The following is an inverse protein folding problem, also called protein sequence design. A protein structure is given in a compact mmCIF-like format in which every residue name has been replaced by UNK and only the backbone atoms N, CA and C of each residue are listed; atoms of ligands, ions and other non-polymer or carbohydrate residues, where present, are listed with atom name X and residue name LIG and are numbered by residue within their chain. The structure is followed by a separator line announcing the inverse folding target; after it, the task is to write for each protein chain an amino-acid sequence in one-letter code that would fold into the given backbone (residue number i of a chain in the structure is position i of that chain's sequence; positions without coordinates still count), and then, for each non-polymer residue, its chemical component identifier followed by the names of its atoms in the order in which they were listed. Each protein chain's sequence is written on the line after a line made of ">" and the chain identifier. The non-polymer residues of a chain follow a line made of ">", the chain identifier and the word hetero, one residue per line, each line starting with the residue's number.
data_IF_272661342024
#
_entry.id   IF_272661342024
#
_cell.length_a   1.000
_cell.length_b   1.000
_cell.length_c   1.000
_cell.angle_alpha   90.00
_cell.angle_beta   90.00
_cell.angle_gamma   90.00
#
_symmetry.space_group_name_H-M   'P 1'
#
loop_
_entity.id
_entity.type
_entity.pdbx_description
1 polymer ?
#
# COMPACT_ATOMS: atom_id res chain seq x y z
N UNK A 1 7.01 34.96 34.98
CA UNK A 1 7.53 33.68 35.19
C UNK A 1 6.04 33.20 34.24
N UNK A 2 5.29 33.46 32.98
CA UNK A 2 4.69 32.80 32.33
C UNK A 2 4.40 31.44 32.07
N UNK A 3 3.64 30.75 32.22
CA UNK A 3 3.26 29.23 32.21
C UNK A 3 3.12 29.02 30.86
N UNK A 4 3.52 28.71 29.82
CA UNK A 4 2.58 28.22 28.59
C UNK A 4 2.51 27.08 28.81
N UNK A 5 0.70 26.85 29.17
CA UNK A 5 0.18 25.92 28.99
C UNK A 5 0.13 25.75 27.34
N UNK A 6 0.55 24.34 26.44
CA UNK A 6 -0.02 24.23 25.38
C UNK A 6 -0.78 22.98 25.77
N UNK A 7 -2.29 23.16 24.77
CA UNK A 7 -3.33 22.56 24.96
C UNK A 7 -2.97 21.55 24.01
N UNK A 8 -3.32 20.48 24.07
CA UNK A 8 -3.72 19.11 23.92
C UNK A 8 -4.05 19.10 22.10
N UNK A 9 -3.38 19.47 21.08
CA UNK A 9 -3.93 19.15 19.85
C UNK A 9 -4.96 18.15 19.64
N UNK A 10 -5.82 17.97 19.61
CA UNK A 10 -6.90 16.83 19.06
C UNK A 10 -6.25 16.04 17.97
N UNK A 11 -6.39 14.85 18.47
CA UNK A 11 -5.36 14.24 17.20
C UNK A 11 -6.45 13.58 16.33
N UNK A 12 -6.61 13.97 14.89
CA UNK A 12 -7.47 13.64 14.01
C UNK A 12 -7.77 12.50 13.74
N UNK A 13 -7.84 11.48 14.30
CA UNK A 13 -8.18 10.26 14.44
C UNK A 13 -9.63 9.97 14.39
N UNK A 14 -10.48 11.19 14.23
CA UNK A 14 -11.74 11.24 14.75
C UNK A 14 -12.44 11.25 13.54
N UNK A 15 -11.48 11.87 12.18
CA UNK A 15 -12.45 11.67 11.09
C UNK A 15 -12.69 10.67 10.47
N UNK A 16 -14.72 10.67 10.53
CA UNK A 16 -15.09 9.25 9.86
C UNK A 16 -14.54 9.07 8.55
N UNK A 17 -13.90 8.02 8.52
CA UNK A 17 -13.20 7.28 7.19
C UNK A 17 -14.22 6.03 6.93
N UNK A 18 -15.45 6.65 6.64
CA UNK A 18 -16.44 5.71 6.28
C UNK A 18 -16.95 5.25 4.99
N UNK A 19 -16.22 4.47 4.50
CA UNK A 19 -16.99 3.84 3.58
C UNK A 19 -16.02 2.46 3.36
N UNK A 20 -16.48 1.16 2.93
CA UNK A 20 -16.66 0.21 2.94
C UNK A 20 -15.43 -0.65 1.66
N UNK A 21 -14.00 -0.46 2.90
CA UNK A 21 -12.60 -1.39 2.46
C UNK A 21 -11.80 -1.85 2.92
N UNK A 22 -11.46 -3.04 3.19
CA UNK A 22 -10.94 -3.88 4.20
C UNK A 22 -9.60 -3.55 4.07
N UNK A 23 -9.35 -2.16 4.98
CA UNK A 23 -7.94 -1.83 4.77
C UNK A 23 -6.79 -2.47 5.29
N UNK A 24 -6.05 -3.09 4.64
CA UNK A 24 -4.85 -3.88 5.24
C UNK A 24 -4.14 -3.00 5.95
N UNK A 25 -4.19 -3.64 7.00
CA UNK A 25 -3.64 -2.50 8.75
C UNK A 25 -2.07 -2.54 8.23
N UNK A 26 -1.26 -1.75 8.67
CA UNK A 26 0.24 -1.50 8.70
C UNK A 26 0.57 -2.70 9.95
N UNK A 27 1.69 -3.43 8.93
CA UNK A 27 2.17 -4.35 10.03
C UNK A 27 3.41 -4.61 9.51
N UNK A 28 3.65 -5.18 10.02
CA UNK A 28 5.48 -5.73 9.76
C UNK A 28 5.48 -6.83 8.57
N UNK A 29 4.34 -7.41 7.91
CA UNK A 29 4.04 -8.35 7.01
C UNK A 29 3.58 -7.38 6.15
N UNK A 30 3.26 -6.24 5.91
CA UNK A 30 2.31 -5.69 4.71
C UNK A 30 3.49 -5.00 3.90
N UNK A 31 3.47 -5.25 2.14
CA UNK A 31 3.90 -4.21 2.05
C UNK A 31 3.57 -3.40 1.07
N UNK A 32 3.28 -1.57 1.16
CA UNK A 32 2.83 -0.78 0.30
C UNK A 32 3.25 -0.62 -1.07
N UNK A 33 3.12 -0.74 -1.91
CA UNK A 33 3.68 -0.37 -3.12
C UNK A 33 2.78 0.68 -4.08
N UNK A 34 3.79 1.94 -4.63
CA UNK A 34 3.69 2.69 -4.88
C UNK A 34 3.62 2.40 -6.40
N UNK A 35 2.17 3.08 -7.77
CA UNK A 35 2.88 2.74 -9.16
C UNK A 35 2.66 4.29 -9.80
N UNK A 36 3.26 4.53 -10.53
CA UNK A 36 3.29 5.63 -11.35
C UNK A 36 3.03 5.68 -12.79
N UNK A 37 1.58 5.90 -13.32
CA UNK A 37 2.04 5.92 -14.63
C UNK A 37 1.05 6.93 -15.65
N UNK A 38 0.73 7.05 -17.15
CA UNK A 38 0.59 7.80 -17.74
C UNK A 38 -1.32 7.60 -17.95
N UNK A 39 -1.33 6.51 -17.74
CA UNK A 39 -2.60 5.62 -18.06
C UNK A 39 -3.05 4.32 -16.93
N UNK A 40 -4.35 4.41 -16.86
CA UNK A 40 -5.08 3.85 -15.64
C UNK A 40 -4.88 2.15 -16.48
N UNK A 41 -4.89 1.76 -17.65
CA UNK A 41 -4.40 0.78 -18.78
C UNK A 41 -2.76 0.11 -18.56
N UNK A 42 -2.07 1.21 -18.02
CA UNK A 42 -0.65 0.69 -17.57
C UNK A 42 -0.31 0.69 -16.41
N UNK A 43 -1.15 1.69 -15.32
CA UNK A 43 -0.87 1.13 -14.07
C UNK A 43 -1.49 -0.29 -13.76
N UNK A 44 -2.54 -0.80 -14.85
CA UNK A 44 -2.73 -2.26 -14.02
C UNK A 44 -2.06 -3.28 -14.73
N UNK A 45 -1.41 -3.37 -15.71
CA UNK A 45 -0.32 -3.77 -16.82
C UNK A 45 0.80 -4.11 -15.41
N UNK A 46 1.30 -2.68 -15.16
CA UNK A 46 2.05 -2.44 -13.74
C UNK A 46 1.75 -3.74 -12.87
N UNK A 47 0.55 -3.59 -12.56
CA UNK A 47 0.49 -4.23 -11.07
C UNK A 47 0.15 -5.72 -11.23
N UNK A 48 -0.65 -5.70 -12.32
CA UNK A 48 -0.54 -7.20 -12.71
C UNK A 48 0.92 -8.15 -12.39
N UNK A 49 2.08 -7.27 -13.02
CA UNK A 49 3.18 -8.20 -12.38
C UNK A 49 4.06 -8.01 -11.40
N UNK A 50 3.42 -6.84 -10.36
CA UNK A 50 3.84 -7.39 -9.00
C UNK A 50 2.66 -8.10 -8.41
N UNK A 51 1.73 -8.51 -8.52
CA UNK A 51 0.93 -9.69 -8.34
C UNK A 51 1.20 -10.94 -8.88
N UNK A 52 1.88 -11.13 -9.44
CA UNK A 52 2.08 -12.29 -10.13
C UNK A 52 3.93 -12.83 -9.41
N UNK A 53 4.49 -11.69 -9.25
CA UNK A 53 5.13 -11.63 -8.49
C UNK A 53 5.00 -12.10 -7.13
N UNK A 54 4.25 -11.58 -6.15
CA UNK A 54 3.70 -11.86 -5.28
C UNK A 54 3.28 -12.56 -4.95
N UNK A 55 2.30 -13.23 -5.63
CA UNK A 55 2.10 -15.05 -6.03
C UNK A 55 3.25 -16.05 -6.06
N UNK A 56 4.06 -15.33 -6.97
CA UNK A 56 5.52 -16.18 -6.75
C UNK A 56 6.41 -16.19 -5.66
N UNK A 57 6.10 -15.37 -4.70
CA UNK A 57 6.60 -15.44 -3.52
C UNK A 57 5.68 -16.10 -2.05
N UNK A 58 4.84 -16.01 -2.08
CA UNK A 58 3.67 -16.47 -1.68
C UNK A 58 2.29 -16.75 -2.07
N UNK A 59 1.81 -17.95 -2.01
CA UNK A 59 0.54 -18.61 -2.45
C UNK A 59 -0.46 -18.32 -1.91
N UNK A 60 -0.11 -17.67 -0.57
CA UNK A 60 -1.90 -17.23 0.09
C UNK A 60 -1.24 -15.77 -0.09
N UNK A 61 -0.53 -15.01 -0.55
CA UNK A 61 -0.30 -13.24 -0.76
C UNK A 61 -1.73 -12.91 -0.75
N UNK A 62 -2.48 -11.75 -0.12
CA UNK A 62 -3.67 -11.01 0.47
C UNK A 62 -3.38 -9.56 -0.23
N UNK A 63 -3.97 -9.58 -1.30
CA UNK A 63 -3.95 -7.39 -1.74
C UNK A 63 -4.31 -7.00 -1.94
N UNK A 64 -4.76 -5.53 -1.83
CA UNK A 64 -5.64 -4.96 -2.00
C UNK A 64 -5.01 -3.45 -2.63
N UNK A 65 -5.80 -2.87 -3.98
CA UNK A 65 -5.73 -1.80 -4.29
C UNK A 65 -6.84 -0.95 -4.21
N UNK A 66 -6.35 0.42 -3.59
CA UNK A 66 -6.94 1.68 -3.46
C UNK A 66 -7.34 1.93 -5.17
N UNK A 67 -9.03 2.28 -4.88
CA UNK A 67 -9.57 3.05 -5.56
C UNK A 67 -8.77 4.04 -6.43
N UNK A 68 -9.34 3.41 -7.75
CA UNK A 68 -9.00 4.39 -8.81
C UNK A 68 -9.26 4.95 -9.63
N UNK A 69 -9.53 6.73 -9.40
CA UNK A 69 -10.53 7.38 -10.55
C UNK A 69 -9.58 7.33 -11.94
N UNK A 70 -10.40 7.38 -13.26
CA UNK A 70 -10.15 6.81 -14.70
C UNK A 70 -8.87 8.32 -14.79
N UNK A 71 -8.41 8.91 -13.94
CA UNK A 71 -7.74 9.77 -14.65
C UNK A 71 -6.46 10.16 -13.30
N UNK A 72 -6.59 9.21 -12.41
CA UNK A 72 -5.48 8.92 -11.67
C UNK A 72 -4.79 8.53 -12.01
N UNK A 73 -3.31 8.85 -11.83
CA UNK A 73 -1.26 8.96 -12.61
C UNK A 73 -0.98 7.39 -11.67
N UNK A 74 -1.27 7.70 -10.49
CA UNK A 74 -0.68 6.79 -9.28
C UNK A 74 -1.94 5.65 -9.08
N UNK A 75 -0.97 4.99 -8.43
CA UNK A 75 -2.10 3.32 -8.13
C UNK A 75 -1.64 3.04 -6.66
N UNK A 76 -1.77 2.87 -5.44
CA UNK A 76 -1.38 2.40 -4.00
C UNK A 76 -1.83 1.07 -4.35
N UNK A 77 -0.91 -0.04 -3.94
CA UNK A 77 -1.66 -1.56 -3.45
C UNK A 77 -0.87 -2.09 -2.23
N UNK A 78 -1.25 -2.30 -1.58
CA UNK A 78 -1.04 -3.00 -0.79
C UNK A 78 -0.94 -5.02 -0.23
N UNK A 79 0.19 -5.32 0.38
CA UNK A 79 0.60 -6.67 -0.34
C UNK A 79 0.58 -7.06 1.39
N UNK A 80 -0.04 -8.49 1.71
CA UNK A 80 0.02 -8.67 2.80
C UNK A 80 0.64 -9.74 3.02
N UNK A 81 1.96 -10.50 3.29
CA UNK A 81 2.54 -11.91 3.23
C UNK A 81 2.09 -12.20 4.77
N UNK A 82 2.77 -13.40 5.18
CA UNK A 82 2.43 -14.68 6.33
C UNK A 82 3.59 -14.37 7.21
N UNK A 83 4.58 -13.90 6.86
CA UNK A 83 5.90 -13.44 7.26
C UNK A 83 6.81 -12.53 7.02
N UNK A 84 6.93 -12.10 7.74
CA UNK A 84 8.41 -10.73 7.25
C UNK A 84 9.46 -10.77 6.77
N UNK A 85 9.74 -11.66 6.00
CA UNK A 85 10.79 -12.60 5.52
C UNK A 85 10.36 -12.61 3.92
N UNK A 86 9.02 -12.96 3.77
CA UNK A 86 8.39 -13.08 2.09
C UNK A 86 8.58 -11.49 1.90
N UNK A 87 7.80 -10.56 2.59
CA UNK A 87 7.76 -9.24 2.24
C UNK A 87 9.22 -8.84 1.86
N UNK A 88 10.61 -9.33 2.49
CA UNK A 88 11.94 -9.32 2.07
C UNK A 88 12.02 -9.67 1.06
N UNK A 89 11.83 -10.22 0.38
CA UNK A 89 11.56 -10.72 -0.87
C UNK A 89 11.35 -10.72 -1.66
N UNK A 90 10.24 -10.31 -1.49
CA UNK A 90 8.98 -9.47 -2.27
C UNK A 90 9.35 -7.87 -3.00
N UNK A 91 9.98 -7.18 -1.46
CA UNK A 91 10.50 -5.49 -1.93
C UNK A 91 11.95 -5.78 -3.14
N UNK A 92 12.50 -6.63 -2.13
CA UNK A 92 14.34 -7.30 -3.22
C UNK A 92 13.94 -7.35 -4.48
N UNK A 93 12.79 -7.89 -5.15
CA UNK A 93 12.22 -8.42 -6.23
C UNK A 93 11.87 -7.42 -7.17
N UNK A 94 10.72 -6.79 -6.56
CA UNK A 94 10.33 -5.68 -7.18
C UNK A 94 11.29 -4.19 -7.19
N UNK A 95 11.91 -3.92 -6.49
CA UNK A 95 13.63 -3.63 -6.99
C UNK A 95 14.05 -3.60 -8.25
N UNK A 96 14.03 -5.10 -8.35
CA UNK A 96 14.91 -5.44 -9.70
C UNK A 96 13.84 -5.18 -10.87
N UNK A 97 12.63 -4.97 -10.76
CA UNK A 97 11.70 -5.37 -11.57
C UNK A 97 11.54 -3.57 -11.80
N UNK A 98 11.27 -2.73 -10.97
CA UNK A 98 11.44 -0.77 -11.36
C UNK A 98 12.72 -0.36 -11.80
N UNK A 99 13.87 -1.53 -11.93
CA UNK A 99 14.64 -0.36 -12.74
C UNK A 99 14.74 -0.85 -14.02
#
# INVERSE_FOLDING_TARGET
>A
MSNTYEEPTVCDACGVAGEMGFIIKEGDDVAEVQLFSDSKAQLEVELQKYVELAQAVCKNVEFEVSPLEESSKELTARFKFEVSAEKLIFELKTRSLAR
#
